data_IF_589040079594
#
_entry.id   IF_589040079594
#
_cell.length_a   1.000
_cell.length_b   1.000
_cell.length_c   1.000
_cell.angle_alpha   90.00
_cell.angle_beta   90.00
_cell.angle_gamma   90.00
#
_symmetry.space_group_name_H-M   'P 1'
#
loop_
_entity.id
_entity.type
_entity.pdbx_description
1 polymer ?
#
# COMPACT_ATOMS: atom_id res chain seq x y z
N UNK A 1 16.77 -9.73 24.85
CA UNK A 1 18.11 -8.47 25.24
C UNK A 1 16.60 -6.85 24.69
N UNK A 2 15.74 -7.01 25.52
CA UNK A 2 14.68 -5.77 25.11
C UNK A 2 15.43 -4.18 25.13
N UNK A 3 15.53 -4.00 23.86
CA UNK A 3 16.60 -2.35 23.88
C UNK A 3 14.90 -1.62 24.11
N UNK A 4 15.35 -0.74 25.31
CA UNK A 4 14.58 0.25 25.94
C UNK A 4 14.45 1.12 25.20
N UNK A 5 13.00 0.69 24.51
CA UNK A 5 12.61 2.01 23.14
C UNK A 5 12.24 3.31 23.46
N UNK A 6 12.45 3.91 25.19
CA UNK A 6 12.50 5.08 25.50
C UNK A 6 13.60 6.40 25.39
N UNK A 7 14.53 5.57 24.76
CA UNK A 7 15.80 6.54 23.71
C UNK A 7 15.42 6.71 22.52
N UNK A 8 14.50 6.29 21.71
CA UNK A 8 14.13 6.80 20.60
C UNK A 8 14.30 7.87 19.93
N UNK A 9 13.45 8.91 20.74
CA UNK A 9 12.53 10.00 20.57
C UNK A 9 13.95 11.30 20.61
N UNK A 10 15.29 10.57 21.79
CA UNK A 10 16.25 11.72 21.96
C UNK A 10 16.99 11.57 20.93
N UNK A 11 17.24 10.50 19.91
CA UNK A 11 18.05 10.24 19.10
C UNK A 11 17.86 10.98 17.67
N UNK A 12 16.57 11.50 17.46
CA UNK A 12 16.28 11.73 16.51
C UNK A 12 16.72 13.07 16.05
N UNK A 13 17.26 14.27 17.77
CA UNK A 13 17.48 15.38 17.54
C UNK A 13 19.11 15.80 17.39
N UNK A 14 19.62 14.71 17.48
CA UNK A 14 21.64 14.72 17.27
C UNK A 14 21.72 13.88 16.49
N UNK A 15 21.27 13.36 15.52
CA UNK A 15 22.07 12.46 14.34
C UNK A 15 22.50 13.83 13.49
N UNK A 16 23.71 13.77 13.36
CA UNK A 16 24.66 14.74 12.25
C UNK A 16 23.63 14.89 11.31
N UNK A 17 23.56 15.66 10.68
CA UNK A 17 23.19 16.22 9.22
C UNK A 17 23.99 15.60 8.04
N UNK A 18 24.17 14.04 7.68
CA UNK A 18 24.70 13.82 7.13
C UNK A 18 23.42 13.40 6.30
N UNK A 19 23.69 14.56 4.98
CA UNK A 19 23.46 14.62 3.36
C UNK A 19 21.70 13.73 3.79
N UNK A 20 20.34 14.28 4.20
CA UNK A 20 19.02 13.78 3.87
C UNK A 20 18.80 13.09 2.39
N UNK A 21 18.81 11.99 2.00
CA UNK A 21 18.44 11.28 0.76
C UNK A 21 17.11 11.68 0.55
N UNK A 22 17.00 12.91 -0.30
CA UNK A 22 15.68 13.77 -0.69
C UNK A 22 15.26 12.93 -2.07
N UNK A 23 13.75 11.95 -1.08
CA UNK A 23 12.80 11.65 -1.71
C UNK A 23 11.97 13.26 -2.40
N UNK A 24 11.68 13.48 -3.51
CA UNK A 24 10.66 14.37 -3.66
C UNK A 24 9.40 13.88 -4.30
N UNK A 25 8.65 13.90 -2.52
CA UNK A 25 7.56 13.30 -2.36
C UNK A 25 6.16 13.94 -3.57
N UNK A 26 6.81 15.02 -3.67
CA UNK A 26 5.32 16.02 -4.26
C UNK A 26 5.63 15.55 -5.28
N UNK A 27 6.75 15.85 -6.37
CA UNK A 27 6.83 15.57 -7.84
C UNK A 27 6.61 14.01 -7.90
N UNK A 28 6.77 12.79 -6.89
CA UNK A 28 6.88 11.54 -7.26
C UNK A 28 5.13 10.84 -7.22
N UNK A 29 4.20 11.81 -5.58
CA UNK A 29 3.57 11.55 -5.76
C UNK A 29 2.14 11.98 -7.28
N UNK A 30 2.69 13.35 -7.63
CA UNK A 30 2.01 13.68 -9.16
C UNK A 30 2.47 12.66 -10.53
N UNK A 31 3.63 12.45 -10.31
CA UNK A 31 3.84 10.89 -11.19
C UNK A 31 2.74 9.92 -11.01
N UNK A 32 3.20 9.46 -9.86
CA UNK A 32 1.96 7.87 -9.69
C UNK A 32 0.44 7.87 -9.95
N UNK A 33 0.14 9.52 -9.50
CA UNK A 33 -1.46 9.78 -9.82
C UNK A 33 -1.91 10.29 -10.97
N UNK A 34 -0.79 10.42 -12.09
CA UNK A 34 -0.81 11.04 -13.58
C UNK A 34 -0.45 9.86 -14.76
N UNK A 35 0.57 8.79 -14.20
CA UNK A 35 0.68 7.82 -15.22
C UNK A 35 0.57 6.53 -14.23
N UNK A 36 0.22 6.23 -13.48
CA UNK A 36 0.28 5.17 -13.01
C UNK A 36 -1.64 4.47 -12.78
N UNK A 37 -1.51 3.16 -13.76
CA UNK A 37 -2.73 2.77 -13.41
C UNK A 37 -3.71 3.16 -12.13
N UNK A 38 -4.84 2.94 -11.87
CA UNK A 38 -5.54 2.53 -10.45
C UNK A 38 -5.30 3.71 -9.49
N UNK A 39 -4.16 4.64 -9.56
CA UNK A 39 -3.91 5.60 -8.27
C UNK A 39 -4.50 6.75 -9.33
N UNK A 40 -4.60 7.68 -8.01
CA UNK A 40 -5.00 9.05 -8.12
C UNK A 40 -5.04 9.74 -7.22
N UNK A 41 -5.07 11.15 -7.41
CA UNK A 41 -5.14 12.21 -6.66
C UNK A 41 -6.59 12.42 -6.54
N UNK A 42 -7.08 12.27 -5.00
CA UNK A 42 -8.09 12.32 -4.13
C UNK A 42 -8.49 13.57 -4.18
N UNK A 43 -7.17 14.51 -3.86
CA UNK A 43 -8.02 16.16 -3.35
C UNK A 43 -8.62 16.45 -4.53
N UNK A 44 -7.71 16.59 -6.05
CA UNK A 44 -8.02 17.00 -7.36
C UNK A 44 -8.99 15.96 -7.66
N UNK A 45 -9.62 15.04 -7.46
CA UNK A 45 -9.88 13.77 -8.39
C UNK A 45 -10.95 14.81 -9.14
N UNK A 46 -11.11 14.37 -10.90
CA UNK A 46 -11.92 15.41 -11.99
C UNK A 46 -13.49 14.76 -12.07
N UNK A 47 -14.16 15.24 -12.16
CA UNK A 47 -15.52 14.44 -12.44
C UNK A 47 -15.32 13.87 -13.32
N UNK A 48 -16.46 12.03 -13.41
CA UNK A 48 -16.69 11.73 -14.10
C UNK A 48 -17.76 11.97 -14.92
N UNK A 49 -17.58 11.08 -16.20
CA UNK A 49 -18.62 11.08 -16.69
C UNK A 49 -19.09 9.42 -16.59
N UNK A 50 -20.41 8.70 -16.93
CA UNK A 50 -20.98 7.79 -17.27
C UNK A 50 -19.83 6.96 -17.68
N UNK A 51 -19.48 7.14 -18.66
CA UNK A 51 -18.40 6.28 -19.76
C UNK A 51 -17.13 6.44 -18.74
N UNK A 52 -16.85 7.32 -18.22
CA UNK A 52 -15.48 7.07 -17.61
C UNK A 52 -15.42 6.08 -16.63
N UNK A 53 -16.52 5.77 -15.40
CA UNK A 53 -16.97 5.04 -14.54
C UNK A 53 -16.90 4.03 -15.16
N UNK A 54 -18.30 3.69 -16.45
CA UNK A 54 -17.74 2.32 -16.95
C UNK A 54 -16.98 1.64 -17.42
N UNK A 55 -15.45 2.32 -18.08
CA UNK A 55 -14.45 2.50 -18.74
C UNK A 55 -13.48 1.54 -17.14
N UNK A 56 -13.80 2.86 -16.23
CA UNK A 56 -13.03 2.21 -14.90
C UNK A 56 -13.59 0.94 -14.20
N UNK A 57 -14.96 0.34 -14.12
CA UNK A 57 -15.23 -0.70 -13.98
C UNK A 57 -14.89 -2.02 -15.00
N UNK A 58 -14.67 -1.73 -16.14
CA UNK A 58 -14.21 -2.84 -17.31
C UNK A 58 -12.68 -2.88 -17.00
N UNK A 59 -11.92 -2.02 -16.93
CA UNK A 59 -10.54 -2.18 -17.24
C UNK A 59 -9.67 -3.16 -16.48
N UNK A 60 -10.19 -3.63 -14.84
CA UNK A 60 -10.25 -4.99 -14.23
C UNK A 60 -10.81 -6.20 -14.04
N UNK A 61 -11.56 -6.62 -15.55
CA UNK A 61 -12.82 -6.98 -14.96
C UNK A 61 -13.02 -8.18 -16.57
N UNK A 62 -11.91 -8.40 -17.23
CA UNK A 62 -11.89 -10.13 -17.69
C UNK A 62 -11.68 -10.86 -16.30
N UNK A 63 -13.18 -11.62 -16.24
CA UNK A 63 -13.01 -12.60 -15.32
C UNK A 63 -11.94 -13.76 -15.26
N UNK A 64 -10.74 -13.53 -14.60
CA UNK A 64 -9.34 -14.62 -15.21
C UNK A 64 -10.52 -16.12 -14.69
N UNK A 65 -10.15 -16.46 -15.88
CA UNK A 65 -10.54 -18.35 -16.67
C UNK A 65 -9.94 -19.38 -15.46
N UNK A 66 -8.86 -18.49 -14.98
CA UNK A 66 -7.86 -19.77 -13.84
C UNK A 66 -8.98 -19.86 -12.25
N UNK A 67 -9.87 -19.50 -12.31
CA UNK A 67 -10.78 -19.22 -11.11
C UNK A 67 -11.89 -20.29 -11.94
N UNK A 68 -11.78 -21.47 -11.14
CA UNK A 68 -12.27 -22.21 -11.06
C UNK A 68 -13.67 -22.73 -9.85
N UNK A 69 -13.17 -22.20 -8.21
CA UNK A 69 -14.38 -22.45 -7.06
C UNK A 69 -14.25 -20.81 -6.97
N UNK A 70 -15.35 -20.81 -6.23
CA UNK A 70 -16.49 -20.27 -4.97
C UNK A 70 -16.30 -20.52 -3.97
N UNK A 71 -16.04 -19.72 -2.86
CA UNK A 71 -15.90 -20.89 -1.26
C UNK A 71 -16.15 -22.28 -1.54
N UNK A 72 -14.80 -22.97 -2.12
CA UNK A 72 -14.54 -24.13 -2.40
C UNK A 72 -15.63 -24.89 -3.33
N UNK A 73 -16.69 -24.46 -3.60
CA UNK A 73 -17.52 -25.33 -4.77
C UNK A 73 -16.79 -24.75 -6.71
N UNK A 74 -17.35 -25.81 -7.27
CA UNK A 74 -16.81 -25.60 -8.35
C UNK A 74 -17.81 -23.97 -8.73
N UNK A 75 -17.09 -23.26 -9.19
CA UNK A 75 -17.84 -22.05 -9.99
C UNK A 75 -18.62 -22.81 -11.59
N UNK A 76 -19.54 -22.36 -11.87
CA UNK A 76 -20.34 -21.93 -13.48
C UNK A 76 -20.58 -21.57 -13.87
N UNK A 77 -21.18 -20.96 -15.45
CA UNK A 77 -21.39 -20.07 -16.00
C UNK A 77 -22.59 -19.00 -15.46
N UNK A 78 -23.21 -19.57 -14.82
CA UNK A 78 -24.58 -18.42 -14.11
C UNK A 78 -23.71 -18.15 -12.87
N UNK A 79 -23.43 -18.36 -12.23
CA UNK A 79 -22.45 -17.97 -10.70
C UNK A 79 -21.69 -16.65 -11.45
N UNK A 80 -20.85 -16.73 -12.59
CA UNK A 80 -19.97 -15.80 -12.93
C UNK A 80 -20.98 -14.58 -13.53
N UNK A 81 -22.07 -15.14 -14.58
CA UNK A 81 -23.02 -14.15 -14.68
C UNK A 81 -23.73 -13.24 -13.97
N UNK A 82 -23.74 -13.67 -12.66
CA UNK A 82 -24.64 -13.26 -11.80
C UNK A 82 -23.51 -12.57 -11.08
N UNK A 83 -22.40 -12.57 -10.92
CA UNK A 83 -21.08 -11.54 -10.19
C UNK A 83 -20.96 -10.56 -11.52
N UNK A 84 -20.94 -10.62 -12.66
CA UNK A 84 -20.55 -9.72 -13.68
C UNK A 84 -22.08 -8.66 -13.83
N UNK A 85 -23.32 -9.32 -13.59
CA UNK A 85 -23.97 -8.46 -13.42
C UNK A 85 -24.55 -7.87 -12.07
N UNK A 86 -24.14 -8.45 -10.57
CA UNK A 86 -24.03 -7.39 -9.36
C UNK A 86 -23.04 -6.31 -9.66
N UNK A 87 -22.30 -6.05 -10.41
CA UNK A 87 -21.21 -4.63 -11.55
C UNK A 87 -22.61 -3.92 -11.68
N UNK A 88 -23.62 -3.47 -11.83
CA UNK A 88 -24.47 -3.27 -12.30
C UNK A 88 -24.55 -1.94 -13.13
N UNK A 89 -23.93 -2.49 -14.38
CA UNK A 89 -23.35 -1.60 -15.73
C UNK A 89 -24.08 -1.00 -16.20
N UNK A 90 -25.71 -1.21 -16.35
CA UNK A 90 -26.94 -0.35 -16.71
C UNK A 90 -27.05 0.73 -15.75
N UNK A 91 -26.97 0.73 -14.78
CA UNK A 91 -27.52 1.57 -13.85
C UNK A 91 -26.15 3.08 -13.63
N UNK A 92 -25.09 3.18 -14.20
CA UNK A 92 -24.37 4.32 -13.91
C UNK A 92 -24.73 5.53 -13.94
N UNK A 93 -23.92 6.24 -12.67
CA UNK A 93 -24.46 7.89 -12.65
C UNK A 93 -23.35 8.67 -12.76
N UNK A 94 -23.04 9.82 -13.29
CA UNK A 94 -22.08 10.68 -13.33
C UNK A 94 -21.67 11.90 -11.73
N UNK A 95 -22.57 10.83 -10.84
CA UNK A 95 -21.91 11.83 -9.61
C UNK A 95 -20.92 10.94 -8.57
N UNK A 96 -19.89 11.84 -8.54
CA UNK A 96 -19.28 11.19 -7.35
C UNK A 96 -19.46 11.79 -6.07
N UNK A 97 -19.33 10.52 -5.17
CA UNK A 97 -20.19 10.45 -3.72
C UNK A 97 -18.42 10.59 -3.09
N UNK A 98 -18.14 11.21 -2.07
CA UNK A 98 -17.57 11.16 -0.89
C UNK A 98 -17.63 10.48 0.55
N UNK A 99 -16.73 9.81 0.55
CA UNK A 99 -16.67 8.73 1.93
C UNK A 99 -15.52 8.95 2.55
N UNK A 100 -15.93 7.96 3.63
CA UNK A 100 -14.07 7.42 4.61
C UNK A 100 -14.50 6.52 4.94
N UNK A 101 -12.90 5.37 5.21
CA UNK A 101 -13.41 4.22 5.76
C UNK A 101 -13.83 4.36 7.34
N UNK A 102 -14.32 3.49 7.98
CA UNK A 102 -15.00 2.98 8.89
C UNK A 102 -14.40 2.44 10.05
N UNK A 103 -13.46 1.15 9.26
CA UNK A 103 -12.40 0.44 9.89
C UNK A 103 -11.99 -0.72 8.85
N UNK A 104 -10.81 -0.69 9.19
CA UNK A 104 -9.79 -1.69 8.57
C UNK A 104 -11.18 -2.76 7.14
N UNK A 105 -10.59 -2.31 6.52
CA UNK A 105 -11.74 -2.96 5.31
C UNK A 105 -11.36 -3.98 4.27
N UNK A 106 -11.48 -4.53 3.04
CA UNK A 106 -11.14 -5.23 2.17
C UNK A 106 -11.54 -4.93 0.99
N UNK A 107 -10.65 -4.20 0.64
CA UNK A 107 -11.27 -4.11 -1.22
C UNK A 107 -11.63 -5.43 -2.33
N UNK A 108 -12.08 -5.40 -2.66
CA UNK A 108 -12.50 -6.58 -3.95
C UNK A 108 -12.62 -6.36 -4.68
N UNK A 109 -12.15 -7.07 -5.93
CA UNK A 109 -12.35 -7.69 -7.39
C UNK A 109 -14.06 -6.99 -8.18
N UNK A 110 -14.63 -7.87 -7.43
CA UNK A 110 -16.49 -8.68 -7.43
C UNK A 110 -17.00 -7.80 -6.39
N UNK A 111 -18.13 -7.62 -6.40
CA UNK A 111 -18.87 -7.32 -5.17
C UNK A 111 -19.09 -8.55 -4.80
N UNK A 112 -18.69 -9.46 -3.51
CA UNK A 112 -18.81 -10.35 -3.29
C UNK A 112 -17.70 -10.48 -2.17
N UNK A 113 -18.75 -10.94 -0.90
CA UNK A 113 -17.63 -11.74 0.40
C UNK A 113 -16.76 -12.96 -0.36
N UNK A 114 -17.73 -13.89 -1.13
CA UNK A 114 -16.97 -15.06 -1.48
C UNK A 114 -15.64 -14.86 -2.00
N UNK A 115 -14.82 -16.20 -1.29
CA UNK A 115 -13.19 -16.32 -2.03
C UNK A 115 -13.56 -17.22 -3.84
N UNK A 116 -13.09 -16.73 -4.44
CA UNK A 116 -12.45 -16.90 -5.67
C UNK A 116 -10.80 -17.69 -5.82
N UNK A 117 -10.95 -19.30 -5.96
CA UNK A 117 -9.89 -19.67 -5.93
C UNK A 117 -9.77 -20.30 -7.28
N UNK A 118 -7.97 -20.55 -7.47
CA UNK A 118 -8.04 -21.78 -8.79
C UNK A 118 -8.08 -23.30 -8.21
N UNK A 119 -7.74 -23.70 -7.27
CA UNK A 119 -8.36 -24.96 -6.81
C UNK A 119 -8.66 -25.10 -5.56
N UNK A 120 -9.62 -26.05 -4.91
CA UNK A 120 -10.40 -26.14 -3.58
C UNK A 120 -9.32 -26.22 -2.50
N UNK A 121 -9.59 -25.59 -1.24
CA UNK A 121 -8.52 -25.12 -0.17
C UNK A 121 -7.30 -23.94 -0.84
N UNK A 122 -7.42 -23.40 -1.69
CA UNK A 122 -6.56 -22.54 -1.96
C UNK A 122 -6.58 -21.41 -0.97
N UNK A 123 -5.77 -21.36 -0.12
CA UNK A 123 -5.06 -19.79 0.50
C UNK A 123 -5.36 -18.25 0.30
N UNK A 124 -5.23 -18.24 -1.14
CA UNK A 124 -4.84 -17.21 -1.95
C UNK A 124 -6.56 -16.97 -2.25
N UNK A 125 -7.52 -16.05 -1.92
CA UNK A 125 -8.82 -15.69 -2.11
C UNK A 125 -8.18 -14.24 -3.75
N UNK A 126 -8.78 -14.82 -4.89
CA UNK A 126 -8.17 -13.89 -5.68
C UNK A 126 -9.09 -12.99 -6.13
N UNK A 127 -10.32 -12.93 -5.49
CA UNK A 127 -11.43 -11.68 -4.92
C UNK A 127 -10.80 -10.67 -3.96
N UNK A 128 -9.64 -11.33 -3.14
CA UNK A 128 -9.37 -9.99 -2.59
C UNK A 128 -7.81 -9.70 -2.82
N UNK A 129 -8.13 -8.12 -3.12
CA UNK A 129 -7.05 -7.19 -4.06
C UNK A 129 -6.48 -6.65 -2.95
N UNK A 130 -7.01 -5.84 -2.03
CA UNK A 130 -5.99 -4.86 -1.35
C UNK A 130 -7.15 -5.26 0.80
N UNK A 131 -6.21 -4.61 1.35
CA UNK A 131 -6.31 -3.84 2.52
C UNK A 131 -6.79 -2.20 2.47
N UNK A 132 -7.91 -1.62 3.00
CA UNK A 132 -7.60 -0.38 3.28
C UNK A 132 -7.80 -0.15 4.84
N UNK A 133 -7.11 1.10 5.55
CA UNK A 133 -7.15 1.36 6.49
C UNK A 133 -8.61 2.28 7.15
N UNK A 134 -8.45 2.54 8.23
CA UNK A 134 -9.69 2.66 8.95
C UNK A 134 -9.36 4.75 8.24
N UNK A 135 -10.64 5.45 8.49
CA UNK A 135 -10.27 6.88 8.32
C UNK A 135 -9.21 7.24 6.62
N UNK A 136 -9.03 6.10 5.54
CA UNK A 136 -8.81 6.54 4.38
C UNK A 136 -9.85 7.54 3.78
N UNK A 137 -9.96 8.53 2.86
CA UNK A 137 -10.92 8.89 1.83
C UNK A 137 -10.88 8.09 0.50
N UNK A 138 -12.12 8.24 0.54
CA UNK A 138 -12.53 7.31 -1.17
C UNK A 138 -13.26 8.13 -1.75
N UNK A 139 -13.63 7.57 -2.95
CA UNK A 139 -14.88 8.29 -3.82
C UNK A 139 -15.38 7.19 -4.41
N UNK A 140 -16.49 7.35 -4.20
CA UNK A 140 -17.74 6.10 -4.52
C UNK A 140 -18.10 6.86 -5.72
N UNK A 141 -17.83 5.37 -6.96
CA UNK A 141 -18.13 5.81 -7.98
C UNK A 141 -18.95 5.22 -8.22
N UNK A 142 -19.71 4.09 -8.17
CA UNK A 142 -21.07 3.53 -8.44
C UNK A 142 -21.18 2.51 -7.17
N UNK A 143 -22.59 1.77 -7.34
CA UNK A 143 -23.05 1.12 -6.50
C UNK A 143 -23.41 -0.01 -7.11
N UNK A 144 -23.25 -1.58 -6.34
CA UNK A 144 -23.42 -2.78 -7.09
C UNK A 144 -25.08 -2.90 -7.19
N UNK A 145 -25.43 -4.08 -7.74
CA UNK A 145 -26.58 -4.39 -8.28
C UNK A 145 -28.07 -4.56 -7.18
N UNK A 146 -26.70 -5.18 -5.66
CA UNK A 146 -27.97 -5.66 -4.92
C UNK A 146 -27.27 -4.42 -3.57
N UNK A 147 -27.13 -3.27 -4.28
CA UNK A 147 -26.99 -1.98 -3.58
C UNK A 147 -26.45 -2.58 -1.79
N UNK A 148 -24.92 -3.24 -2.12
CA UNK A 148 -25.01 -3.70 -0.89
C UNK A 148 -22.83 -3.42 -0.89
N UNK A 149 -22.26 -3.07 -2.21
CA UNK A 149 -20.95 -2.44 -2.56
C UNK A 149 -20.73 -1.32 -2.76
N UNK A 150 -19.86 -0.35 -2.65
CA UNK A 150 -19.59 0.74 -3.38
C UNK A 150 -18.32 0.34 -4.04
N UNK A 151 -18.51 0.64 -5.46
CA UNK A 151 -16.89 0.66 -6.64
C UNK A 151 -16.33 1.79 -5.86
N UNK A 152 -14.57 2.21 -5.17
CA UNK A 152 -14.79 3.44 -4.68
C UNK A 152 -13.10 3.05 -5.35
N UNK A 153 -12.49 4.54 -5.73
CA UNK A 153 -11.19 4.97 -5.70
C UNK A 153 -10.77 5.65 -4.57
N UNK A 154 -9.31 4.55 -4.31
CA UNK A 154 -8.54 5.13 -3.26
C UNK A 154 -7.06 5.93 -4.06
N UNK A 155 -6.60 6.71 -3.30
CA UNK A 155 -4.83 7.14 -3.54
C UNK A 155 -4.30 5.83 -4.61
N UNK A 156 -3.96 4.37 -3.90
CA UNK A 156 -3.59 3.84 -4.43
C UNK A 156 -4.09 2.77 -5.31
N UNK A 157 -5.79 2.58 -5.30
CA UNK A 157 -6.22 1.27 -6.16
C UNK A 157 -7.58 1.76 -6.42
N UNK A 158 -8.56 1.11 -6.95
CA UNK A 158 -10.02 1.04 -7.00
C UNK A 158 -10.60 -0.36 -6.55
N UNK A 159 -11.28 -0.58 -6.35
CA UNK A 159 -12.19 -1.68 -6.61
C UNK A 159 -13.53 -1.85 -5.55
N UNK A 160 -14.10 -2.78 -5.22
CA UNK A 160 -15.33 -2.74 -4.29
C UNK A 160 -15.56 -3.40 -3.06
N UNK A 161 -15.93 -2.18 -2.42
CA UNK A 161 -16.01 -2.23 -0.38
C UNK A 161 -17.41 -2.25 -0.12
N UNK A 162 -17.44 -3.24 0.99
CA UNK A 162 -18.86 -3.58 1.32
C UNK A 162 -19.30 -1.81 1.78
N UNK A 163 -20.72 -1.39 1.12
CA UNK A 163 -21.15 -0.27 1.90
C UNK A 163 -21.27 0.13 3.35
N UNK A 164 -21.38 -0.36 4.40
CA UNK A 164 -21.13 -0.65 5.66
C UNK A 164 -20.10 -0.39 6.39
N UNK A 165 -18.96 0.00 5.28
CA UNK A 165 -17.51 0.29 6.03
C UNK A 165 -17.29 1.55 5.62
N UNK A 166 -18.36 2.23 5.15
CA UNK A 166 -17.95 3.68 4.60
C UNK A 166 -18.82 4.67 5.34
N UNK A 167 -18.64 5.63 5.65
CA UNK A 167 -18.90 6.95 6.07
C UNK A 167 -19.35 7.78 4.69
N UNK A 168 -20.84 7.61 4.23
CA UNK A 168 -20.77 8.28 3.29
C UNK A 168 -20.67 10.59 3.83
N UNK A 169 -19.82 11.52 3.11
CA UNK A 169 -19.52 12.89 4.05
C UNK A 169 -19.92 13.61 2.75
N UNK A 170 -20.22 14.93 3.12
CA UNK A 170 -20.43 15.93 2.33
C UNK A 170 -18.92 16.21 1.61
N UNK A 171 -18.74 16.91 0.32
CA UNK A 171 -17.80 17.18 -0.27
C UNK A 171 -16.86 18.39 0.30
N UNK A 172 -17.15 18.98 0.94
CA UNK A 172 -16.96 20.39 2.28
C UNK A 172 -16.04 19.07 3.34
N UNK A 173 -16.63 18.23 3.90
CA UNK A 173 -15.92 17.76 5.22
C UNK A 173 -14.89 16.49 4.41
N UNK A 174 -15.38 16.07 3.05
CA UNK A 174 -13.91 15.43 2.50
C UNK A 174 -12.98 15.66 2.14
N UNK A 175 -12.85 17.60 1.32
CA UNK A 175 -12.06 18.71 1.47
C UNK A 175 -10.93 18.96 2.84
N UNK A 176 -11.68 18.82 3.53
CA UNK A 176 -11.24 19.31 5.32
C UNK A 176 -10.15 18.79 5.41
N UNK A 177 -10.61 17.19 4.78
CA UNK A 177 -9.35 16.42 5.34
C UNK A 177 -8.05 16.55 4.78
N UNK A 178 -7.70 17.28 3.85
CA UNK A 178 -6.40 17.48 3.21
C UNK A 178 -5.64 18.53 3.92
N UNK A 179 -7.10 19.57 4.11
CA UNK A 179 -6.15 20.87 4.43
C UNK A 179 -5.83 20.73 5.87
N UNK A 180 -6.62 19.35 6.50
CA UNK A 180 -6.28 19.48 8.01
C UNK A 180 -4.77 18.71 8.50
N UNK A 181 -4.24 19.44 9.31
CA UNK A 181 -3.16 18.72 9.96
C UNK A 181 -3.32 17.29 9.93
N UNK A 182 -1.91 16.20 10.15
CA UNK A 182 -2.55 14.79 10.22
C UNK A 182 -1.19 14.29 11.33
N UNK A 183 -1.65 13.03 12.24
CA UNK A 183 -0.82 12.06 12.09
C UNK A 183 -0.73 10.87 11.36
N UNK A 184 0.48 10.31 12.01
CA UNK A 184 0.66 9.30 11.05
C UNK A 184 0.94 8.01 11.93
N UNK A 185 0.82 6.84 11.55
CA UNK A 185 0.39 5.86 12.52
C UNK A 185 2.41 5.15 11.49
N UNK A 186 3.22 5.24 12.99
CA UNK A 186 5.06 5.20 12.25
C UNK A 186 5.39 3.23 12.82
N UNK A 187 4.15 2.68 13.90
CA UNK A 187 4.42 1.49 13.76
C UNK A 187 3.33 0.13 13.79
N UNK A 188 3.07 -0.85 13.44
CA UNK A 188 2.63 -1.62 13.17
C UNK A 188 1.18 -2.22 14.13
N UNK A 189 -0.10 -1.75 13.58
CA UNK A 189 -0.87 -2.19 14.25
C UNK A 189 -1.61 -1.48 15.65
N UNK A 190 -1.12 -0.55 15.28
CA UNK A 190 -1.62 0.71 16.47
C UNK A 190 -2.96 -0.08 17.20
N UNK A 191 -3.85 0.10 18.17
CA UNK A 191 -4.97 -0.14 18.74
C UNK A 191 -5.79 1.53 19.13
N UNK A 192 -6.49 1.79 18.83
CA UNK A 192 -7.23 2.86 19.21
C UNK A 192 -8.49 2.31 19.45
N UNK A 193 -9.37 2.49 20.80
CA UNK A 193 -10.40 2.12 20.74
C UNK A 193 -10.87 0.73 20.11
N UNK A 194 -11.74 0.49 19.65
CA UNK A 194 -12.07 -0.70 18.99
C UNK A 194 -11.02 -0.97 17.87
N UNK A 195 -10.64 -0.04 16.93
CA UNK A 195 -10.22 -0.04 15.92
C UNK A 195 -8.51 -0.13 15.80
N UNK A 196 -8.02 -0.91 14.63
CA UNK A 196 -6.68 -1.08 14.83
C UNK A 196 -6.59 -0.96 13.27
N UNK A 197 -5.25 0.55 13.56
CA UNK A 197 -4.66 1.18 12.16
C UNK A 197 -3.11 0.44 11.98
N UNK A 198 -2.48 0.06 10.67
CA UNK A 198 -1.77 -0.05 10.27
C UNK A 198 -0.44 1.25 9.88
N UNK A 199 0.39 0.72 9.84
CA UNK A 199 1.16 1.60 9.76
C UNK A 199 1.02 2.50 8.00
N UNK A 200 1.49 3.63 8.03
CA UNK A 200 1.06 4.81 6.93
C UNK A 200 -0.54 5.04 7.20
N UNK A 201 -1.00 4.77 8.00
CA UNK A 201 -2.24 5.28 8.38
C UNK A 201 -2.25 6.98 8.74
N UNK A 202 -3.33 7.80 7.96
CA UNK A 202 -3.13 8.89 8.02
C UNK A 202 -4.46 9.58 9.13
N UNK A 203 -4.02 10.02 9.87
CA UNK A 203 -5.44 10.71 10.37
C UNK A 203 -5.58 12.09 10.84
N UNK A 204 -6.47 12.88 10.45
CA UNK A 204 -6.73 14.29 10.96
C UNK A 204 -6.90 14.78 12.23
N UNK A 205 -6.09 15.35 12.81
CA UNK A 205 -6.10 16.01 14.39
C UNK A 205 -6.80 17.86 14.04
N UNK A 206 -7.32 18.20 15.26
CA UNK A 206 -8.03 19.51 15.50
C UNK A 206 -7.06 19.86 16.28
N UNK A 207 -6.66 19.34 16.91
CA UNK A 207 -5.26 19.92 18.04
C UNK A 207 -4.80 19.44 18.79
N UNK A 208 -3.63 19.76 19.74
CA UNK A 208 -2.91 19.16 20.53
C UNK A 208 -2.37 19.56 21.50
N UNK A 209 -1.97 19.17 22.37
CA UNK A 209 -1.30 19.27 23.78
C UNK A 209 0.17 18.80 24.08
N UNK A 210 0.49 19.07 25.24
CA UNK A 210 1.83 18.06 25.09
C UNK A 210 1.68 16.25 25.60
N UNK A 211 0.26 16.07 26.00
CA UNK A 211 0.47 14.64 26.17
C UNK A 211 -0.83 13.95 24.80
N UNK A 212 -1.36 14.78 24.32
CA UNK A 212 -3.01 14.34 23.43
C UNK A 212 -2.76 15.04 22.25
N UNK A 213 -3.01 14.11 21.42
CA UNK A 213 -3.27 15.02 20.11
C UNK A 213 -4.98 14.79 20.40
N UNK A 214 -5.97 15.82 19.71
CA UNK A 214 -7.12 15.71 19.20
C UNK A 214 -8.04 15.65 17.82
N UNK A 215 -8.21 14.00 17.86
CA UNK A 215 -8.54 13.56 16.58
C UNK A 215 -10.14 13.67 15.98
N UNK A 216 -10.11 14.26 14.68
CA UNK A 216 -11.50 13.92 14.07
C UNK A 216 -12.24 12.93 13.62
N UNK A 217 -13.19 12.87 14.15
CA UNK A 217 -13.50 11.53 13.57
C UNK A 217 -14.51 11.76 12.15
N UNK A 218 -14.41 10.49 11.23
CA UNK A 218 -15.62 11.06 9.57
C UNK A 218 -16.86 11.64 10.24
N UNK A 219 -17.80 10.89 11.57
CA UNK A 219 -18.46 11.20 11.55
C UNK A 219 -19.06 12.49 12.63
N UNK A 220 -17.62 13.29 12.55
CA UNK A 220 -17.52 14.78 13.38
C UNK A 220 -17.64 14.16 14.71
N UNK A 221 -17.00 13.07 15.46
CA UNK A 221 -17.11 12.99 16.87
C UNK A 221 -15.61 13.32 17.16
N UNK A 222 -14.97 13.86 18.21
CA UNK A 222 -13.82 13.90 18.79
C UNK A 222 -13.16 13.17 20.04
N UNK A 223 -12.03 12.72 19.93
CA UNK A 223 -11.54 11.74 20.14
C UNK A 223 -9.99 12.45 20.98
N UNK A 224 -9.72 12.21 22.36
CA UNK A 224 -8.45 12.53 22.83
C UNK A 224 -7.65 11.09 22.40
N UNK A 225 -6.38 11.03 21.81
CA UNK A 225 -5.42 10.05 21.74
C UNK A 225 -4.36 10.50 22.31
N UNK A 226 -3.62 9.68 23.44
CA UNK A 226 -2.36 10.14 23.98
C UNK A 226 -1.37 9.66 23.17
N UNK A 227 -0.50 10.69 22.76
CA UNK A 227 1.08 10.83 21.95
C UNK A 227 2.21 9.30 22.75
N UNK A 228 2.24 8.68 21.83
CA UNK A 228 3.08 7.81 21.79
C UNK A 228 3.81 7.58 20.83
N UNK A 229 5.14 6.98 20.83
CA UNK A 229 5.87 6.20 20.30
C UNK A 229 5.34 5.45 18.86
N UNK A 230 4.18 5.00 18.86
CA UNK A 230 3.66 4.47 17.72
C UNK A 230 2.85 5.67 16.57
N UNK A 231 3.11 7.23 16.80
CA UNK A 231 2.46 8.04 15.93
C UNK A 231 3.23 9.07 16.40
N UNK A 232 3.42 9.48 14.88
CA UNK A 232 4.34 11.30 14.65
C UNK A 232 3.32 12.07 13.82
N UNK A 233 4.28 13.59 13.65
CA UNK A 233 3.21 14.28 12.62
C UNK A 233 3.43 13.87 11.10
N UNK A 234 2.35 13.86 10.65
CA UNK A 234 2.33 13.61 8.99
C UNK A 234 3.22 15.00 8.12
N UNK A 235 3.80 14.89 6.87
CA UNK A 235 4.62 13.79 6.88
C UNK A 235 5.82 13.38 7.79
N UNK A 236 6.49 12.26 7.64
CA UNK A 236 7.57 12.20 8.25
C UNK A 236 8.72 12.38 7.37
N UNK A 237 9.77 12.87 7.73
CA UNK A 237 10.88 12.95 7.04
C UNK A 237 11.88 11.59 6.53
N UNK A 238 11.80 11.44 5.01
CA UNK A 238 12.83 10.01 4.87
C UNK A 238 13.65 10.34 5.54
N UNK A 239 13.70 9.11 6.24
CA UNK A 239 14.89 8.45 6.66
C UNK A 239 15.26 6.51 7.02
N UNK A 240 16.38 6.67 5.97
CA UNK A 240 17.02 5.11 6.24
C UNK A 240 16.84 4.01 7.10
N UNK A 241 17.77 5.42 8.37
CA UNK A 241 17.22 4.63 9.51
C UNK A 241 15.50 4.02 10.20
N UNK A 242 14.92 5.13 10.28
CA UNK A 242 13.18 4.24 10.44
C UNK A 242 12.80 3.69 9.20
N UNK A 243 12.88 3.61 8.25
CA UNK A 243 13.11 2.53 7.15
C UNK A 243 12.89 0.90 7.79
N UNK A 244 14.69 0.99 8.15
CA UNK A 244 15.04 -0.04 8.64
C UNK A 244 14.51 -0.27 9.88
N UNK A 245 14.02 0.03 10.62
CA UNK A 245 13.49 -0.44 12.29
C UNK A 245 12.06 -0.48 11.62
N UNK A 246 11.28 -0.16 11.18
CA UNK A 246 10.24 -0.31 10.23
C UNK A 246 9.80 -2.23 10.04
N UNK A 247 10.95 -1.85 8.75
CA UNK A 247 11.33 -3.30 8.38
C UNK A 247 11.70 -4.43 9.31
N UNK A 248 12.91 -4.25 10.06
CA UNK A 248 13.05 -5.05 11.28
C UNK A 248 12.17 -5.58 12.18
N UNK A 249 11.08 -4.63 12.35
CA UNK A 249 9.57 -4.74 13.55
C UNK A 249 8.74 -5.75 12.50
N UNK A 250 8.75 -5.94 11.61
CA UNK A 250 7.90 -6.60 10.69
C UNK A 250 8.48 -8.39 10.20
N UNK A 251 9.50 -8.20 10.68
CA UNK A 251 10.16 -10.02 10.71
C UNK A 251 9.38 -10.79 11.21
N UNK A 252 9.26 -12.00 10.45
CA UNK A 252 8.49 -12.88 11.01
C UNK A 252 6.94 -12.82 10.79
N UNK A 253 6.52 -11.58 10.56
CA UNK A 253 4.74 -11.31 10.41
C UNK A 253 4.71 -12.37 9.55
N UNK A 254 2.89 -13.29 9.32
CA UNK A 254 2.76 -13.98 8.69
C UNK A 254 2.90 -13.21 7.06
N UNK A 255 2.88 -13.66 6.12
CA UNK A 255 2.66 -13.31 4.83
C UNK A 255 0.93 -13.34 4.26
N UNK A 256 0.33 -12.19 4.01
CA UNK A 256 -1.29 -12.10 4.08
C UNK A 256 -1.32 -11.41 2.44
N UNK A 257 -1.59 -12.53 1.01
CA UNK A 257 -2.58 -11.99 0.32
C UNK A 257 -3.36 -11.03 -0.02
N UNK A 258 -3.14 -9.74 -0.15
CA UNK A 258 -4.27 -8.95 -0.65
C UNK A 258 -3.97 -8.17 1.04
N UNK A 259 -3.93 -8.39 2.04
CA UNK A 259 -3.49 -7.78 3.35
C UNK A 259 -4.90 -8.31 4.01
N UNK A 260 -5.53 -9.80 3.23
CA UNK A 260 -6.76 -10.25 3.63
C UNK A 260 -7.11 -9.90 5.54
N UNK A 261 -5.98 -10.23 6.00
CA UNK A 261 -5.96 -10.62 7.47
C UNK A 261 -5.39 -9.69 8.06
N UNK A 262 -5.31 -8.93 7.69
CA UNK A 262 -4.51 -7.38 8.34
C UNK A 262 -3.45 -7.29 8.29
N UNK A 263 -2.08 -8.88 7.68
CA UNK A 263 -0.72 -8.60 7.55
C UNK A 263 -0.19 -8.27 5.69
N UNK A 264 0.77 -8.37 5.49
CA UNK A 264 1.08 -7.94 4.21
C UNK A 264 1.78 -8.90 3.33
N UNK A 265 1.13 -8.67 1.86
CA UNK A 265 2.21 -9.39 0.56
C UNK A 265 3.45 -8.44 0.09
N UNK A 266 3.73 -8.35 -0.89
CA UNK A 266 5.35 -8.19 -1.31
C UNK A 266 4.94 -6.38 -1.26
N UNK A 267 4.19 -5.90 -2.08
CA UNK A 267 4.20 -4.67 -2.47
C UNK A 267 3.15 -4.42 -1.41
N UNK A 268 2.18 -4.15 -0.25
CA UNK A 268 1.63 -3.56 0.42
C UNK A 268 2.99 -3.38 1.69
N UNK A 269 3.77 -4.39 1.88
CA UNK A 269 5.06 -3.85 2.88
C UNK A 269 6.06 -3.02 2.33
N UNK A 270 6.28 -2.34 0.83
CA UNK A 270 6.49 -1.32 0.40
C UNK A 270 5.79 -0.18 0.39
N UNK A 271 4.33 -0.68 0.22
CA UNK A 271 3.62 0.98 -0.20
C UNK A 271 3.32 1.64 1.43
N UNK A 272 3.33 0.39 2.59
CA UNK A 272 3.09 0.78 3.97
C UNK A 272 4.33 1.86 4.47
N UNK A 273 5.25 1.13 4.16
CA UNK A 273 6.68 1.78 4.64
C UNK A 273 6.48 3.07 4.40
N UNK A 274 6.13 3.60 2.64
CA UNK A 274 6.48 4.74 2.43
C UNK A 274 4.95 5.71 2.23
N UNK A 275 4.72 5.16 2.78
CA UNK A 275 3.20 5.79 3.05
C UNK A 275 3.68 6.79 4.66
N UNK A 276 4.52 5.82 5.54
CA UNK A 276 5.04 7.35 6.86
C UNK A 276 5.43 8.47 5.61
N UNK A 277 6.60 8.37 4.76
CA UNK A 277 7.26 9.43 4.40
C UNK A 277 6.28 10.38 3.37
N UNK A 278 4.95 9.87 3.54
CA UNK A 278 4.02 10.74 2.42
C UNK A 278 3.86 10.04 1.17
N UNK A 279 4.73 8.82 0.82
CA UNK A 279 4.62 8.62 -0.59
C UNK A 279 3.60 7.41 -0.82
N UNK A 280 2.54 7.87 -2.14
CA UNK A 280 1.39 6.69 -2.04
C UNK A 280 1.98 5.69 -3.10
N UNK A 281 2.66 5.13 -2.98
CA UNK A 281 2.93 3.73 -3.90
C UNK A 281 1.54 3.34 -4.20
N UNK A 282 1.65 2.90 -5.70
CA UNK A 282 0.59 2.05 -6.55
C UNK A 282 0.43 0.69 -5.66
N UNK A 283 -0.71 0.07 -5.97
CA UNK A 283 -1.14 -1.15 -4.70
C UNK A 283 -0.24 -2.28 -5.47
N UNK A 284 -0.28 -2.53 -6.75
CA UNK A 284 0.30 -3.76 -7.31
C UNK A 284 2.37 -3.66 -7.65
N UNK A 285 2.36 -4.67 -7.30
CA UNK A 285 4.21 -4.70 -7.22
C UNK A 285 3.99 -4.91 -9.06
N UNK A 286 3.92 -4.81 -10.08
CA UNK A 286 3.84 -4.19 -11.37
C UNK A 286 4.04 -3.13 -11.94
N UNK A 287 2.74 -2.25 -11.14
CA UNK A 287 2.80 -0.53 -11.17
C UNK A 287 3.69 -0.28 -10.31
N UNK A 288 4.45 -0.85 -9.18
CA UNK A 288 5.43 -0.12 -8.63
C UNK A 288 6.98 -0.32 -9.38
N UNK A 289 7.01 -1.17 -9.94
CA UNK A 289 7.93 -0.81 -11.22
C UNK A 289 7.93 0.07 -12.06
N UNK A 290 6.98 0.38 -12.43
CA UNK A 290 7.23 2.06 -13.12
C UNK A 290 7.42 3.13 -12.53
N UNK A 291 7.83 3.10 -11.10
CA UNK A 291 7.86 4.28 -10.44
C UNK A 291 9.20 4.71 -9.86
N UNK A 292 10.14 5.48 -10.14
CA UNK A 292 11.09 6.33 -9.67
C UNK A 292 12.01 5.93 -11.25
N UNK A 293 13.33 5.81 -10.95
CA UNK A 293 14.33 5.62 -11.53
C UNK A 293 14.90 4.42 -11.60
N UNK A 294 15.14 4.21 -12.88
CA UNK A 294 15.57 2.76 -13.87
C UNK A 294 17.35 3.06 -13.39
N UNK A 295 17.60 2.55 -12.46
CA UNK A 295 18.75 2.24 -12.19
C UNK A 295 19.90 0.89 -13.21
N UNK A 296 18.48 -0.20 -13.32
CA UNK A 296 18.94 -1.30 -14.16
C UNK A 296 17.66 -2.15 -14.64
N UNK A 297 18.35 -2.84 -16.24
CA UNK A 297 17.05 -3.51 -16.75
C UNK A 297 17.62 -4.30 -17.49
N UNK A 298 16.99 -5.69 -16.99
CA UNK A 298 17.38 -7.41 -18.17
C UNK A 298 18.64 -6.96 -18.47
N UNK A 299 19.89 -7.25 -17.47
CA UNK A 299 21.68 -7.33 -17.57
C UNK A 299 21.69 -8.53 -17.17
N UNK A 300 23.49 -8.64 -17.55
CA UNK A 300 23.64 -10.11 -16.77
C UNK A 300 24.11 -9.53 -14.96
N UNK A 301 24.92 -10.59 -14.49
CA UNK A 301 25.23 -11.09 -13.50
C UNK A 301 25.85 -10.00 -12.69
N UNK A 302 26.84 -9.05 -13.62
CA UNK A 302 27.58 -8.32 -13.72
C UNK A 302 27.34 -7.23 -13.62
N UNK A 303 26.51 -6.69 -14.00
CA UNK A 303 25.99 -5.60 -14.73
C UNK A 303 24.63 -5.09 -13.01
N UNK A 304 24.25 -6.14 -12.57
CA UNK A 304 22.95 -6.46 -11.44
C UNK A 304 24.44 -6.49 -10.18
N UNK A 305 25.26 -6.97 -9.97
CA UNK A 305 25.58 -6.37 -8.57
C UNK A 305 26.09 -4.95 -8.68
N UNK A 306 26.59 -4.35 -10.07
CA UNK A 306 27.34 -3.12 -10.20
C UNK A 306 26.21 -2.19 -10.02
N UNK A 307 24.96 -2.24 -10.15
CA UNK A 307 23.58 -1.69 -9.83
C UNK A 307 23.71 -1.63 -8.63
N UNK A 308 23.57 -2.26 -7.91
CA UNK A 308 23.04 -2.57 -6.32
C UNK A 308 23.95 -1.86 -5.42
N UNK A 309 25.25 -2.16 -6.27
CA UNK A 309 26.42 -1.28 -5.31
C UNK A 309 26.50 0.26 -5.43
N UNK A 310 25.33 0.67 -6.21
CA UNK A 310 25.49 2.10 -6.34
C UNK A 310 24.45 2.20 -5.93
N UNK A 311 23.51 1.54 -5.42
CA UNK A 311 21.99 1.69 -5.23
C UNK A 311 22.04 2.23 -3.84
N UNK A 312 20.78 3.38 -3.70
CA UNK A 312 20.69 3.78 -1.74
C UNK A 312 19.77 2.75 -1.81
N UNK A 313 20.24 2.20 -0.16
CA UNK A 313 19.30 1.24 0.71
C UNK A 313 18.29 1.69 0.95
N UNK A 314 17.01 0.85 1.16
CA UNK A 314 15.60 1.46 1.82
C UNK A 314 15.03 2.17 1.12
N UNK A 315 15.45 2.56 -0.12
CA UNK A 315 14.67 3.41 -1.18
C UNK A 315 14.76 2.82 -2.38
N UNK A 316 15.52 1.76 -2.59
CA UNK A 316 15.74 0.61 -4.19
C UNK A 316 14.75 -0.38 -4.09
N UNK A 317 13.81 -0.55 -5.20
CA UNK A 317 13.45 -1.53 -5.45
C UNK A 317 14.36 -2.76 -6.44
N UNK A 318 14.08 -3.98 -6.31
CA UNK A 318 13.99 -5.18 -7.08
C UNK A 318 12.68 -6.08 -7.82
N UNK A 319 12.77 -6.11 -8.76
CA UNK A 319 11.36 -6.54 -9.79
C UNK A 319 11.76 -7.49 -10.07
N UNK A 320 10.37 -8.15 -10.02
CA UNK A 320 10.32 -10.06 -10.59
C UNK A 320 9.24 -10.14 -10.82
N UNK A 321 8.91 -10.73 -11.21
CA UNK A 321 7.38 -11.15 -12.08
C UNK A 321 6.51 -11.24 -11.04
N UNK A 322 5.38 -10.57 -10.78
CA UNK A 322 4.68 -10.39 -9.84
C UNK A 322 5.31 -10.40 -8.23
N UNK A 323 6.48 -10.07 -7.96
CA UNK A 323 6.94 -9.99 -6.79
C UNK A 323 7.88 -8.66 -6.56
N UNK A 324 8.04 -7.87 -5.64
CA UNK A 324 8.94 -6.87 -5.33
C UNK A 324 9.69 -7.09 -4.22
N UNK A 325 11.19 -6.92 -4.40
CA UNK A 325 12.03 -6.94 -2.79
C UNK A 325 12.06 -5.55 -2.83
N UNK A 326 12.36 -4.94 -1.15
CA UNK A 326 13.36 -4.09 -1.07
C UNK A 326 15.15 -4.22 -0.94
N UNK A 327 15.59 -3.79 -1.31
CA UNK A 327 17.16 -3.35 -1.07
C UNK A 327 17.15 -2.63 0.24
N UNK A 328 17.87 -3.76 1.08
CA UNK A 328 18.36 -3.06 2.78
C UNK A 328 20.06 -2.91 2.52
N UNK A 329 20.65 -2.68 1.76
CA UNK A 329 21.95 -2.12 1.49
C UNK A 329 23.17 -3.24 1.57
N UNK A 330 24.25 -3.19 1.56
CA UNK A 330 25.37 -3.62 1.02
C UNK A 330 25.78 -3.88 3.03
N UNK A 331 26.18 -5.54 2.95
CA UNK A 331 26.54 -6.02 4.41
C UNK A 331 27.85 -6.99 3.85
N UNK A 332 28.97 -6.10 4.19
CA UNK A 332 30.46 -6.98 4.11
C UNK A 332 30.95 -6.92 2.22
N UNK A 333 30.51 -8.33 1.82
CA UNK A 333 30.49 -8.75 0.09
C UNK A 333 29.62 -8.81 -0.10
N UNK A 334 28.43 -8.82 0.55
CA UNK A 334 27.06 -9.76 0.35
C UNK A 334 26.21 -8.14 0.68
N UNK A 335 24.45 -8.43 -0.35
CA UNK A 335 23.47 -7.48 -0.37
C UNK A 335 22.33 -7.93 0.38
N UNK A 336 21.93 -6.80 1.44
CA UNK A 336 20.70 -7.28 2.54
C UNK A 336 19.33 -6.92 1.11
N UNK A 337 18.21 -7.66 1.60
CA UNK A 337 16.88 -7.64 1.09
C UNK A 337 15.75 -7.62 1.81
N UNK A 338 14.87 -7.10 1.98
CA UNK A 338 13.57 -7.48 2.72
C UNK A 338 12.76 -7.46 1.62
N UNK A 339 11.19 -8.86 2.06
CA UNK A 339 10.35 -8.81 1.57
C UNK A 339 9.40 -9.72 2.34
N UNK A 340 7.62 -9.36 2.07
CA UNK A 340 6.81 -10.52 2.36
C UNK A 340 6.76 -11.75 1.49
N UNK A 341 6.99 -12.68 1.52
CA UNK A 341 6.84 -13.77 0.98
C UNK A 341 6.18 -15.09 0.91
N UNK A 342 5.40 -15.59 0.16
CA UNK A 342 4.86 -16.95 0.56
C UNK A 342 5.93 -18.20 -0.22
N UNK A 343 6.30 -17.94 -0.82
CA UNK A 343 7.64 -18.76 -1.94
C UNK A 343 8.70 -18.21 -2.38
N UNK A 344 10.28 -18.65 -2.32
CA UNK A 344 11.21 -18.06 -2.94
C UNK A 344 11.52 -19.12 -3.57
N UNK A 345 11.82 -19.57 -4.76
CA UNK A 345 12.62 -20.91 -4.99
C UNK A 345 11.65 -21.84 -4.78
N UNK A 346 12.63 -22.86 -3.84
CA UNK A 346 11.87 -24.03 -4.03
C UNK A 346 11.56 -23.75 -2.10
N UNK A 347 11.67 -22.86 -1.56
CA UNK A 347 11.52 -22.69 -0.24
C UNK A 347 10.17 -21.57 0.30
N UNK A 348 9.45 -22.79 0.83
CA UNK A 348 8.36 -21.60 1.51
C UNK A 348 8.56 -20.54 2.48
N UNK A 349 8.47 -19.62 3.06
CA UNK A 349 8.31 -18.76 3.95
C UNK A 349 7.18 -18.24 4.77
N UNK A 350 5.86 -17.84 3.59
CA UNK A 350 4.56 -17.60 3.89
C UNK A 350 4.94 -16.04 5.07
N UNK A 351 5.86 -15.43 5.20
CA UNK A 351 6.31 -14.42 6.38
C UNK A 351 7.39 -13.05 5.72
N UNK A 352 7.27 -12.15 6.23
CA UNK A 352 8.14 -11.04 6.34
C UNK A 352 9.46 -11.35 6.16
N UNK A 353 10.58 -11.83 5.59
CA UNK A 353 12.06 -12.30 5.69
C UNK A 353 13.36 -11.10 5.27
N UNK A 354 13.93 -11.47 5.69
CA UNK A 354 15.34 -10.62 5.72
C UNK A 354 16.25 -11.15 4.98
N UNK A 355 16.67 -11.34 3.78
CA UNK A 355 17.84 -12.38 2.92
C UNK A 355 18.83 -11.22 2.87
N UNK A 356 20.33 -12.65 2.81
CA UNK A 356 21.20 -12.01 1.80
C UNK A 356 21.40 -12.32 0.39
N UNK A 357 21.74 -11.71 -0.48
CA UNK A 357 21.33 -12.08 -2.32
C UNK A 357 22.32 -13.56 -2.23
N UNK A 358 23.81 -13.54 -1.81
CA UNK A 358 24.58 -14.07 -1.88
C UNK A 358 24.73 -15.19 -1.14
N UNK A 359 24.84 -15.51 -0.25
CA UNK A 359 24.99 -16.44 1.23
C UNK A 359 23.37 -17.12 1.16
N UNK A 360 22.37 -16.61 1.05
CA UNK A 360 21.22 -17.12 0.99
C UNK A 360 20.71 -17.87 -0.55
N UNK A 361 21.87 -17.73 -1.30
CA UNK A 361 21.84 -18.32 -2.77
C UNK A 361 20.01 -18.39 -3.68
N UNK A 362 19.93 -16.70 -3.27
CA UNK A 362 18.78 -16.42 -4.00
C UNK A 362 18.54 -16.24 -5.06
N UNK A 363 19.98 -16.52 -6.30
CA UNK A 363 19.56 -16.02 -7.44
C UNK A 363 19.05 -15.07 -8.08
N UNK A 364 18.74 -14.17 -7.54
CA UNK A 364 18.16 -13.31 -7.47
C UNK A 364 18.20 -12.24 -8.92
N UNK A 365 19.27 -12.57 -9.41
CA UNK A 365 19.42 -11.54 -10.32
C UNK A 365 19.41 -12.51 -11.88
N UNK A 366 19.03 -13.43 -11.91
CA UNK A 366 18.59 -13.83 -12.86
C UNK A 366 17.02 -14.42 -13.06
N UNK A 367 16.36 -13.89 -12.26
CA UNK A 367 14.82 -13.37 -11.97
C UNK A 367 14.29 -12.40 -11.90
N UNK A 368 15.41 -11.37 -11.71
CA UNK A 368 14.76 -9.64 -11.63
C UNK A 368 14.64 -9.40 -12.77
N UNK A 369 14.07 -8.09 -13.63
CA UNK A 369 13.82 -7.84 -14.57
C UNK A 369 14.18 -6.31 -14.34
N UNK A 370 14.23 -5.80 -13.27
CA UNK A 370 13.66 -4.35 -13.56
C UNK A 370 14.84 -3.97 -11.84
N UNK A 371 15.50 -2.93 -11.95
CA UNK A 371 15.94 -2.08 -10.45
C UNK A 371 15.87 -0.42 -10.78
N UNK A 372 14.77 -0.22 -9.64
CA UNK A 372 14.18 1.25 -9.60
C UNK A 372 14.47 2.09 -8.18
N UNK A 373 14.83 3.25 -8.33
CA UNK A 373 15.40 3.91 -6.77
C UNK A 373 14.18 4.92 -6.83
N UNK A 374 13.23 5.37 -5.51
CA UNK A 374 13.19 6.27 -5.72
C UNK A 374 14.01 7.53 -4.68
N UNK A 375 14.95 7.52 -3.96
CA UNK A 375 15.42 8.31 -3.79
C UNK A 375 16.50 9.24 -4.95
N UNK A 376 16.43 10.55 -4.95
CA UNK A 376 17.62 10.95 -5.99
C UNK A 376 19.01 10.69 -5.45
N UNK A 377 19.83 10.40 -7.00
CA UNK A 377 21.07 10.90 -6.25
C UNK A 377 21.33 11.55 -6.42
N UNK A 378 23.13 12.09 -6.00
CA UNK A 378 23.57 13.52 -5.47
C UNK A 378 23.98 13.76 -6.39
N UNK A 379 24.16 13.27 -7.68
CA UNK A 379 24.77 14.02 -8.87
C UNK A 379 23.79 14.60 -9.76
N UNK A 380 22.47 14.38 -9.47
CA UNK A 380 21.44 15.10 -10.41
C UNK A 380 20.96 16.90 -9.78
N UNK A 381 21.90 17.00 -9.10
CA UNK A 381 21.37 18.52 -8.50
C UNK A 381 21.47 19.72 -9.26
N UNK A 382 22.47 19.36 -10.43
CA UNK A 382 22.62 20.93 -10.99
C UNK A 382 21.94 20.58 -12.52
N UNK A 383 20.84 20.79 -13.02
CA UNK A 383 20.13 21.29 -14.10
C UNK A 383 18.55 21.94 -13.88
#
# INVERSE_FOLDING_TARGET
MFINLKNFFILIFFANLSYAEIIDISSLNHYIYTHIEYSADLEHFPANTEKDIKKRLLEKESFDQRIKFINNQPINSTIIENLLQNRNLSAITSVNHFGFTKKRSNIKMFPTNAALTYKPDDKIDRNQYSLIEPFEPVIILHTSKDGEWFFIQTFFTRGWINKNDVYNVSYNNFKRYFNTKKIVIVRDRVKMGDLIFGAGSRIPIEDEDEQYYTIIMPDSKRIRLKKDDGLSIFPVVYNSEIAKIFLESLLNQPYDWGGKNGYRDCSSLVMDLFRIFGVDLPRNSRQQAEVGDIIWERGDKKSFFIALGKAEPFCTFIHMKGHIILYGGKDKDDYLIYHAVERFGNISYNKVVKQHIISDNTNLWSKAYRITTICRSKEKRYD
#
